data_IF_647421186586
#
_entry.id   IF_647421186586
#
_cell.length_a   1.000
_cell.length_b   1.000
_cell.length_c   1.000
_cell.angle_alpha   90.00
_cell.angle_beta   90.00
_cell.angle_gamma   90.00
#
_symmetry.space_group_name_H-M   'P 1'
#
loop_
_entity.id
_entity.type
_entity.pdbx_description
1 polymer ?
#
# COMPACT_ATOMS: atom_id res chain seq x y z
N UNK A 1 16.08 3.74 0.15
CA UNK A 1 15.44 4.15 1.09
C UNK A 1 15.88 5.88 0.87
N UNK A 2 15.04 6.49 0.41
CA UNK A 2 15.06 8.14 0.03
C UNK A 2 14.93 8.49 -1.22
N UNK A 3 14.65 7.65 -2.02
CA UNK A 3 14.00 7.62 -3.28
C UNK A 3 12.19 8.14 -3.13
N UNK A 4 12.18 9.23 -4.06
CA UNK A 4 10.82 9.77 -4.48
C UNK A 4 9.85 9.38 -5.35
N UNK A 5 8.94 9.39 -4.91
CA UNK A 5 7.68 8.49 -5.51
C UNK A 5 6.61 9.73 -5.76
N UNK A 6 6.32 9.46 -7.08
CA UNK A 6 5.15 10.70 -7.49
C UNK A 6 3.59 9.25 -7.57
N UNK A 7 2.24 9.84 -7.21
CA UNK A 7 1.66 9.14 -7.59
C UNK A 7 0.65 9.68 -8.49
N UNK A 8 0.80 9.78 -9.97
CA UNK A 8 -0.64 10.25 -10.68
C UNK A 8 -1.55 10.22 -11.13
N UNK A 9 -2.14 8.89 -10.39
CA UNK A 9 -3.73 8.88 -10.23
C UNK A 9 -4.42 9.18 -8.84
N UNK A 10 -4.77 10.55 -9.01
CA UNK A 10 -5.75 11.27 -7.89
C UNK A 10 -6.91 11.20 -7.82
N UNK A 11 -8.03 10.70 -7.30
CA UNK A 11 -9.25 10.08 -7.39
C UNK A 11 -10.22 11.60 -6.92
N UNK A 12 -9.85 12.20 -5.87
CA UNK A 12 -10.42 13.59 -4.78
C UNK A 12 -9.22 14.35 -4.21
N UNK A 13 -9.77 15.36 -4.35
CA UNK A 13 -8.69 16.24 -3.62
C UNK A 13 -10.08 16.90 -2.54
N UNK A 14 -9.83 16.89 -1.33
CA UNK A 14 -10.49 17.67 -0.76
C UNK A 14 -9.75 19.13 -0.08
N UNK A 15 -10.44 19.39 0.79
CA UNK A 15 -10.49 21.03 0.86
C UNK A 15 -11.20 22.26 0.91
N UNK A 16 -10.57 23.61 1.02
CA UNK A 16 -11.96 24.74 0.50
C UNK A 16 -12.22 24.81 -0.71
N UNK A 17 -11.59 24.41 -1.56
CA UNK A 17 -11.67 23.83 -3.15
C UNK A 17 -11.90 22.44 -3.66
N UNK A 18 -13.37 21.94 -3.52
CA UNK A 18 -13.47 20.37 -3.61
C UNK A 18 -12.78 19.83 -5.36
N UNK A 19 -11.91 18.93 -5.21
CA UNK A 19 -12.25 18.39 -6.83
C UNK A 19 -12.72 16.91 -7.33
N UNK A 20 -13.45 16.63 -7.89
CA UNK A 20 -13.83 15.26 -8.03
C UNK A 20 -13.44 14.86 -9.87
N UNK A 21 -12.75 13.79 -9.17
CA UNK A 21 -12.03 12.86 -11.20
C UNK A 21 -13.52 12.22 -11.55
N UNK A 22 -13.59 12.39 -12.94
CA UNK A 22 -14.17 11.52 -13.55
C UNK A 22 -13.65 10.82 -14.99
N UNK A 23 -12.41 9.89 -14.57
CA UNK A 23 -11.95 8.84 -13.66
C UNK A 23 -10.94 9.68 -13.08
N UNK A 24 -10.12 10.32 -13.36
CA UNK A 24 -8.71 11.51 -12.38
C UNK A 24 -9.15 12.48 -12.19
N UNK A 25 -8.64 13.41 -11.47
CA UNK A 25 -8.02 15.01 -11.60
C UNK A 25 -6.84 15.34 -11.88
N UNK A 26 -7.50 15.73 -13.46
CA UNK A 26 -6.61 16.53 -14.14
C UNK A 26 -5.11 16.66 -13.64
N UNK A 27 -3.75 16.93 -13.50
CA UNK A 27 -2.91 17.15 -13.40
C UNK A 27 -2.28 17.39 -11.44
N UNK A 28 -3.24 16.48 -11.24
CA UNK A 28 -3.23 16.28 -9.34
C UNK A 28 -2.24 15.10 -9.29
N UNK A 29 -1.12 15.52 -8.60
CA UNK A 29 -0.24 14.44 -8.48
C UNK A 29 0.56 14.25 -6.46
N UNK A 30 0.60 12.81 -6.10
CA UNK A 30 0.98 13.14 -4.82
C UNK A 30 2.66 13.02 -4.65
N UNK A 31 3.54 13.36 -4.07
CA UNK A 31 5.19 13.02 -4.13
C UNK A 31 4.88 12.61 -2.26
N UNK A 32 5.79 11.80 -2.65
CA UNK A 32 6.33 10.86 -1.19
C UNK A 32 7.38 9.83 -1.22
N UNK A 33 7.82 10.17 -0.18
CA UNK A 33 9.43 9.79 0.37
C UNK A 33 9.32 8.28 0.83
N UNK A 34 10.02 7.30 0.31
CA UNK A 34 10.38 6.15 0.80
C UNK A 34 11.02 6.15 1.98
N UNK A 35 10.74 5.73 2.90
CA UNK A 35 11.14 5.92 4.65
C UNK A 35 11.60 4.54 4.83
N UNK A 36 10.97 3.37 4.90
CA UNK A 36 11.49 1.90 4.60
C UNK A 36 10.62 0.90 3.96
N UNK A 37 11.55 -0.06 3.86
CA UNK A 37 11.39 -1.29 3.12
C UNK A 37 11.04 -2.54 3.95
N UNK A 38 10.13 -3.27 4.09
CA UNK A 38 10.12 -3.99 5.94
C UNK A 38 8.97 -5.46 5.35
N UNK A 39 9.06 -6.30 6.14
CA UNK A 39 8.13 -7.31 6.22
C UNK A 39 7.40 -7.14 6.93
N UNK A 40 6.21 -7.76 6.74
CA UNK A 40 4.81 -7.64 7.47
C UNK A 40 5.29 -8.86 9.11
N UNK A 41 4.48 -8.99 10.10
CA UNK A 41 4.59 -10.13 11.18
C UNK A 41 4.37 -11.07 10.39
N UNK A 42 4.82 -12.21 11.23
CA UNK A 42 4.63 -13.20 10.82
C UNK A 42 3.19 -14.42 10.66
N UNK A 43 2.97 -14.38 9.46
CA UNK A 43 1.55 -15.50 9.45
C UNK A 43 1.73 -16.83 9.20
N UNK A 44 0.80 -17.30 10.52
CA UNK A 44 0.98 -19.15 10.56
C UNK A 44 -0.34 -19.54 9.77
N UNK A 45 -0.33 -19.81 8.67
CA UNK A 45 -1.38 -20.61 7.64
C UNK A 45 -1.44 -22.10 8.08
N UNK A 46 -2.30 -22.71 8.70
CA UNK A 46 -1.95 -24.16 8.97
C UNK A 46 -3.15 -24.74 8.51
N UNK A 47 -2.96 -25.67 7.54
CA UNK A 47 -3.98 -26.51 7.21
C UNK A 47 -3.84 -28.18 7.90
N UNK A 48 -5.26 -28.63 8.17
CA UNK A 48 -5.23 -29.72 8.81
C UNK A 48 -6.37 -30.46 8.27
N UNK A 49 -6.68 -31.80 7.80
CA UNK A 49 -7.71 -32.61 7.83
C UNK A 49 -7.79 -34.32 7.85
N UNK A 50 -8.80 -33.85 8.95
CA UNK A 50 -8.71 -35.71 10.03
C UNK A 50 -9.04 -36.73 9.93
N UNK A 51 -8.36 -37.78 10.11
CA UNK A 51 -8.27 -39.08 9.53
C UNK A 51 -7.34 -39.01 8.26
N UNK A 52 -6.99 -38.18 7.99
CA UNK A 52 -5.93 -38.22 6.11
C UNK A 52 -4.53 -38.20 6.80
N UNK A 53 -4.35 -38.01 7.50
CA UNK A 53 -2.58 -37.86 7.68
C UNK A 53 -1.89 -36.96 6.80
N UNK A 54 -3.01 -35.57 7.02
CA UNK A 54 -2.97 -34.37 6.44
C UNK A 54 -2.47 -33.45 7.31
N UNK A 55 -1.09 -32.24 7.13
CA UNK A 55 -0.99 -31.45 7.87
C UNK A 55 0.41 -30.73 7.57
N UNK A 56 -0.38 -29.29 6.73
CA UNK A 56 0.86 -28.42 6.39
C UNK A 56 0.82 -27.54 7.17
N UNK A 57 1.59 -26.29 7.10
CA UNK A 57 2.14 -25.33 7.71
C UNK A 57 3.42 -24.28 7.53
N UNK A 58 2.55 -23.70 6.80
CA UNK A 58 3.38 -22.37 6.17
C UNK A 58 3.88 -21.13 7.26
N UNK A 59 4.86 -20.67 7.19
CA UNK A 59 5.14 -19.28 7.44
C UNK A 59 4.73 -18.06 5.98
N UNK A 60 4.51 -16.71 6.42
CA UNK A 60 4.10 -15.82 4.88
C UNK A 60 4.48 -14.27 5.53
N UNK A 61 5.28 -13.64 5.30
CA UNK A 61 5.28 -12.56 5.33
C UNK A 61 5.30 -11.82 4.33
N UNK A 62 4.76 -10.60 4.01
CA UNK A 62 4.20 -10.13 3.03
C UNK A 62 5.10 -9.24 3.12
N UNK A 63 5.96 -8.61 2.01
CA UNK A 63 6.78 -6.96 1.71
C UNK A 63 5.87 -6.23 1.97
N UNK A 64 6.27 -5.31 2.37
CA UNK A 64 5.58 -3.46 2.34
C UNK A 64 6.45 -2.34 2.46
N UNK A 65 6.17 -1.35 1.15
CA UNK A 65 6.48 0.01 1.79
C UNK A 65 6.29 1.13 2.43
N UNK A 66 7.12 1.87 3.18
CA UNK A 66 6.53 2.85 4.21
C UNK A 66 6.83 4.38 3.46
N UNK A 67 5.95 4.64 2.73
CA UNK A 67 5.91 5.98 2.29
C UNK A 67 5.73 7.34 3.54
N UNK A 68 5.54 8.60 3.25
CA UNK A 68 5.84 9.51 3.62
C UNK A 68 5.74 11.03 2.96
N UNK A 69 4.05 10.82 2.83
CA UNK A 69 3.77 12.02 1.93
C UNK A 69 4.05 13.49 2.71
N UNK A 70 5.09 14.13 0.77
CA UNK A 70 5.38 15.17 1.29
C UNK A 70 4.72 16.55 0.74
N UNK A 71 4.26 16.19 -0.27
CA UNK A 71 3.62 17.47 -0.88
C UNK A 71 2.20 16.78 -1.83
N UNK A 72 0.89 17.74 -2.25
CA UNK A 72 -0.03 17.46 -2.60
C UNK A 72 -0.22 18.29 -3.65
N UNK A 73 -0.02 18.01 -4.57
CA UNK A 73 -0.48 18.63 -6.33
C UNK A 73 -2.07 18.50 -6.79
N UNK A 74 -3.05 19.65 -6.68
CA UNK A 74 -4.23 19.40 -6.60
C UNK A 74 -4.28 20.10 -7.81
#
# INVERSE_FOLDING_TARGET
AGESITFDKVLFVGGDNTKVGAPFVDGASVTAKVEKQGLQKKLTVFKYKPKKNYKRKQGHRQPYTKLVVEEINA
#
